data_IF_212143475857
#
_entry.id   IF_212143475857
#
_cell.length_a   1.000
_cell.length_b   1.000
_cell.length_c   1.000
_cell.angle_alpha   90.00
_cell.angle_beta   90.00
_cell.angle_gamma   90.00
#
_symmetry.space_group_name_H-M   'P 1'
#
loop_
_entity.id
_entity.type
_entity.pdbx_description
1 polymer ?
#
# COMPACT_ATOMS: atom_id res chain seq x y z
N UNK A 1 12.70 1.52 -9.47
CA UNK A 1 11.70 1.66 -9.79
C UNK A 1 10.09 0.96 -9.09
N UNK A 2 9.07 1.77 -8.77
CA UNK A 2 8.55 0.88 -8.29
C UNK A 2 7.34 0.71 -9.16
N UNK A 3 6.51 0.20 -9.01
CA UNK A 3 4.60 -0.39 -9.49
C UNK A 3 3.99 0.06 -8.54
N UNK A 4 3.02 0.59 -8.52
CA UNK A 4 1.72 0.81 -7.57
C UNK A 4 0.83 0.54 -8.17
N UNK A 5 -0.09 -0.62 -7.49
CA UNK A 5 -1.18 -1.10 -7.43
C UNK A 5 -2.27 -0.95 -6.49
N UNK A 6 -3.11 0.46 -6.72
CA UNK A 6 -4.19 0.95 -5.87
C UNK A 6 -5.51 -0.40 -6.32
N UNK A 7 -6.18 -0.57 -5.18
CA UNK A 7 -7.94 -1.56 -5.19
C UNK A 7 -8.23 -0.71 -4.23
N UNK A 8 -9.93 -1.22 -3.48
CA UNK A 8 -10.62 -0.83 -2.61
C UNK A 8 -10.29 -1.90 -1.92
N UNK A 9 -9.29 -3.03 -2.04
CA UNK A 9 -9.39 -4.24 -1.17
C UNK A 9 -7.91 -3.74 -0.33
N UNK A 10 -6.98 -2.38 -0.39
CA UNK A 10 -5.89 -2.04 -0.06
C UNK A 10 -4.62 -1.64 -1.59
N UNK A 11 -3.53 -1.26 -1.19
CA UNK A 11 -2.35 -0.62 -1.70
C UNK A 11 -0.96 -1.92 -2.11
N UNK A 12 -0.67 -2.26 -3.15
CA UNK A 12 0.25 -2.95 -2.83
C UNK A 12 1.52 -1.76 -3.99
N UNK A 13 2.68 -2.14 -3.10
CA UNK A 13 3.74 -1.39 -4.06
C UNK A 13 4.84 -2.40 -4.50
N UNK A 14 4.83 -2.58 -5.80
CA UNK A 14 5.98 -3.39 -5.81
C UNK A 14 7.33 -3.00 -6.44
N UNK A 15 8.19 -3.31 -6.07
CA UNK A 15 9.74 -2.53 -6.54
C UNK A 15 10.04 -3.47 -7.36
N UNK A 16 10.59 -2.63 -8.44
CA UNK A 16 11.97 -3.09 -9.64
C UNK A 16 12.95 -2.80 -9.37
N UNK A 17 13.94 -3.40 -9.11
CA UNK A 17 15.47 -2.85 -9.23
C UNK A 17 15.41 -2.13 -10.91
N UNK A 18 16.08 -0.96 -10.84
CA UNK A 18 16.46 -0.37 -12.11
C UNK A 18 17.34 -1.19 -12.93
N UNK A 19 18.00 -2.09 -12.16
CA UNK A 19 19.41 -2.65 -12.62
C UNK A 19 18.66 -3.97 -13.86
N UNK A 20 17.47 -4.52 -13.57
CA UNK A 20 16.44 -5.61 -13.64
C UNK A 20 16.81 -5.35 -15.57
N UNK A 21 17.33 -6.15 -15.85
CA UNK A 21 17.23 -6.25 -17.80
C UNK A 21 15.67 -6.96 -18.00
N UNK A 22 15.19 -6.01 -19.24
CA UNK A 22 14.28 -6.65 -19.42
C UNK A 22 14.35 -6.73 -21.25
N UNK A 23 13.25 -7.29 -21.93
CA UNK A 23 13.48 -7.89 -23.41
C UNK A 23 13.21 -6.49 -24.08
N UNK A 24 14.02 -5.30 -24.43
CA UNK A 24 13.96 -4.34 -25.64
C UNK A 24 12.79 -4.89 -26.80
N UNK A 25 12.14 -3.98 -27.62
CA UNK A 25 11.38 -4.53 -29.15
C UNK A 25 12.54 -5.22 -29.82
N UNK A 26 13.80 -4.62 -30.15
CA UNK A 26 14.83 -5.30 -30.53
C UNK A 26 15.27 -6.73 -30.39
N UNK A 27 14.77 -6.87 -29.37
CA UNK A 27 14.77 -8.33 -28.65
C UNK A 27 16.22 -8.14 -27.40
N UNK A 28 17.13 -7.02 -27.76
CA UNK A 28 17.94 -7.09 -26.54
C UNK A 28 17.50 -6.94 -25.18
N UNK A 29 18.71 -7.07 -23.99
CA UNK A 29 18.28 -6.43 -22.57
C UNK A 29 18.69 -5.74 -22.71
N UNK A 30 18.11 -4.62 -22.15
CA UNK A 30 18.23 -3.36 -21.60
C UNK A 30 17.56 -3.31 -20.25
N UNK A 31 18.18 -2.75 -18.92
CA UNK A 31 18.17 -2.05 -17.78
C UNK A 31 17.09 -1.72 -17.93
N UNK A 32 15.93 -1.94 -16.90
CA UNK A 32 14.82 -1.03 -16.70
C UNK A 32 14.91 0.52 -16.74
N UNK A 33 15.92 0.88 -15.87
CA UNK A 33 16.94 2.64 -15.67
C UNK A 33 16.84 3.37 -16.87
N UNK A 34 17.85 2.21 -17.52
CA UNK A 34 18.21 3.14 -19.22
C UNK A 34 16.66 3.03 -20.22
N UNK A 35 15.97 2.16 -20.22
CA UNK A 35 14.61 1.96 -21.00
C UNK A 35 13.81 3.32 -20.75
N UNK A 36 13.68 4.13 -19.71
CA UNK A 36 13.05 5.06 -19.48
C UNK A 36 13.46 6.56 -20.36
N UNK A 37 15.29 6.77 -20.22
CA UNK A 37 16.13 7.58 -20.64
C UNK A 37 15.97 7.30 -22.23
N UNK A 38 16.09 6.22 -22.71
CA UNK A 38 16.61 5.79 -23.97
C UNK A 38 15.42 5.82 -24.86
N UNK A 39 14.28 5.04 -24.73
CA UNK A 39 13.13 4.90 -25.46
C UNK A 39 11.51 5.63 -24.64
N UNK A 40 11.77 5.99 -23.55
CA UNK A 40 11.02 7.60 -22.71
C UNK A 40 10.13 6.57 -21.67
N UNK A 41 9.14 7.18 -21.38
CA UNK A 41 8.83 6.69 -19.80
C UNK A 41 7.53 5.40 -20.31
N UNK A 42 7.17 5.71 -21.42
CA UNK A 42 5.86 4.72 -22.03
C UNK A 42 6.27 3.38 -22.18
N UNK A 43 7.51 3.37 -22.49
CA UNK A 43 8.40 2.05 -22.70
C UNK A 43 8.72 1.50 -21.59
N UNK A 44 8.68 2.23 -20.41
CA UNK A 44 9.08 1.37 -19.29
C UNK A 44 7.49 1.17 -18.63
N UNK A 45 6.61 1.69 -18.92
CA UNK A 45 5.21 1.12 -18.49
C UNK A 45 5.34 0.06 -19.32
N UNK A 46 5.44 -0.22 -20.90
CA UNK A 46 5.14 -1.51 -21.56
C UNK A 46 6.04 -2.72 -21.07
N UNK A 47 7.12 -2.39 -20.40
CA UNK A 47 8.30 -3.29 -20.38
C UNK A 47 7.57 -3.85 -18.40
N UNK A 48 7.14 -2.94 -17.60
CA UNK A 48 6.60 -3.13 -16.35
C UNK A 48 4.97 -4.02 -16.98
N UNK A 49 4.47 -3.92 -17.28
CA UNK A 49 3.21 -4.70 -18.17
C UNK A 49 3.69 -6.24 -18.25
N UNK A 50 4.87 -6.28 -19.61
CA UNK A 50 4.93 -7.05 -19.71
C UNK A 50 6.05 -8.51 -18.58
N UNK A 51 6.50 -7.41 -17.64
CA UNK A 51 7.36 -8.12 -16.54
C UNK A 51 6.12 -8.68 -15.45
N UNK A 52 5.33 -7.72 -15.17
CA UNK A 52 3.96 -8.10 -13.90
C UNK A 52 2.52 -8.49 -14.42
N UNK A 53 2.27 -8.75 -15.65
CA UNK A 53 1.60 -9.37 -16.17
C UNK A 53 0.00 -8.64 -16.12
N UNK A 54 0.29 -7.31 -16.07
CA UNK A 54 -0.94 -6.53 -15.62
C UNK A 54 -1.25 -4.98 -15.84
N UNK A 55 -2.15 -4.80 -16.53
CA UNK A 55 -1.83 -3.04 -17.23
C UNK A 55 -1.62 -1.85 -16.32
N UNK A 56 -1.10 -1.15 -16.85
CA UNK A 56 0.04 0.07 -16.02
C UNK A 56 -0.94 1.19 -16.70
N UNK A 57 -1.89 2.25 -16.12
CA UNK A 57 -2.60 3.11 -16.21
C UNK A 57 -2.05 4.08 -16.32
N UNK A 58 -0.68 4.49 -16.16
CA UNK A 58 -0.26 5.36 -16.23
C UNK A 58 1.42 5.80 -15.57
N UNK A 59 2.44 6.47 -15.55
CA UNK A 59 3.37 7.03 -14.43
C UNK A 59 3.49 8.12 -13.99
N UNK A 60 4.49 8.54 -13.04
CA UNK A 60 4.89 9.40 -12.85
C UNK A 60 6.58 9.07 -12.02
N UNK A 61 7.09 10.34 -12.57
CA UNK A 61 8.63 10.15 -12.22
C UNK A 61 9.01 10.98 -11.40
N UNK A 62 9.56 10.33 -10.38
CA UNK A 62 10.61 11.15 -9.32
C UNK A 62 11.75 10.97 -9.38
N UNK A 63 12.24 12.46 -9.32
CA UNK A 63 14.04 11.84 -9.27
C UNK A 63 14.44 12.50 -8.10
N UNK A 64 15.59 11.89 -7.52
CA UNK A 64 15.67 12.19 -6.03
C UNK A 64 15.66 13.52 -5.59
N UNK A 65 15.53 14.73 -6.32
CA UNK A 65 15.43 15.84 -5.99
C UNK A 65 13.79 16.34 -5.63
N UNK A 66 12.80 15.97 -5.83
CA UNK A 66 11.26 15.60 -6.24
C UNK A 66 11.14 15.40 -4.82
N UNK A 67 11.65 13.91 -4.48
CA UNK A 67 11.81 12.79 -3.31
C UNK A 67 12.27 14.06 -1.90
N UNK A 68 13.59 14.35 -2.06
CA UNK A 68 13.64 15.48 -0.99
C UNK A 68 12.79 16.38 -0.77
N UNK A 69 12.54 17.54 -2.12
CA UNK A 69 11.41 17.84 -1.83
C UNK A 69 10.34 17.96 -1.18
N UNK A 70 9.60 16.75 -1.58
CA UNK A 70 8.19 16.16 -0.84
C UNK A 70 8.16 16.17 0.62
N UNK A 71 9.48 15.55 0.52
CA UNK A 71 9.80 15.02 2.34
C UNK A 71 9.64 16.19 3.19
N UNK A 72 11.23 17.29 2.95
CA UNK A 72 10.92 18.44 3.46
C UNK A 72 9.72 19.01 3.25
N UNK A 73 8.82 19.18 2.51
CA UNK A 73 7.28 19.73 2.73
C UNK A 73 6.40 19.50 3.97
N UNK A 74 6.87 17.85 3.69
CA UNK A 74 6.09 17.36 5.11
C UNK A 74 6.97 17.20 6.21
N UNK A 75 7.88 18.10 6.49
CA UNK A 75 8.98 18.30 7.81
C UNK A 75 9.63 17.31 8.30
N UNK A 76 10.55 16.85 8.55
CA UNK A 76 11.39 15.72 9.35
C UNK A 76 11.22 14.62 9.64
N UNK A 77 11.21 13.26 8.89
CA UNK A 77 10.66 12.08 9.19
C UNK A 77 11.18 11.30 9.85
N UNK A 78 10.38 10.66 11.23
CA UNK A 78 10.49 9.78 12.08
C UNK A 78 10.96 8.75 11.93
N UNK A 79 12.45 7.85 11.03
CA UNK A 79 12.58 6.82 11.07
C UNK A 79 13.52 6.36 11.89
N UNK A 80 12.78 4.77 12.17
CA UNK A 80 13.55 3.75 12.82
C UNK A 80 14.75 3.56 12.48
N UNK A 81 15.72 3.39 12.53
CA UNK A 81 17.02 2.76 12.27
C UNK A 81 17.33 1.57 12.90
N UNK A 82 17.05 0.28 12.29
CA UNK A 82 17.48 -1.03 13.03
C UNK A 82 18.75 -1.10 12.93
N UNK A 83 20.06 -0.35 12.14
CA UNK A 83 21.08 -0.82 12.17
C UNK A 83 21.88 0.79 11.89
N UNK A 84 23.46 0.83 11.84
CA UNK A 84 24.05 2.34 11.87
C UNK A 84 24.02 2.24 10.03
N UNK A 85 23.81 3.37 9.78
CA UNK A 85 24.29 3.31 8.19
C UNK A 85 25.08 4.61 8.10
N UNK A 86 26.35 4.55 7.47
CA UNK A 86 27.00 4.97 7.06
C UNK A 86 27.64 5.18 5.52
N UNK A 87 27.72 6.71 5.07
CA UNK A 87 27.54 6.81 3.74
C UNK A 87 29.20 7.77 2.96
N UNK A 88 29.78 6.57 4.15
CA UNK A 88 31.23 6.67 3.42
C UNK A 88 31.72 6.10 2.35
N UNK A 89 31.09 5.33 1.51
CA UNK A 89 31.72 4.32 0.79
C UNK A 89 30.79 4.75 -0.73
N UNK A 90 30.32 5.92 -0.38
CA UNK A 90 29.54 6.72 -1.73
C UNK A 90 29.98 8.21 -1.87
N UNK A 91 31.42 8.28 -2.62
CA UNK A 91 31.85 9.53 -2.71
C UNK A 91 30.99 10.21 -3.69
N UNK A 92 30.18 11.48 -3.77
CA UNK A 92 29.92 12.56 -4.69
C UNK A 92 28.56 12.61 -4.48
N UNK A 93 27.84 12.36 -3.43
CA UNK A 93 26.35 12.96 -3.43
C UNK A 93 26.17 13.90 -1.65
N UNK A 94 26.21 15.17 -1.93
CA UNK A 94 26.18 16.03 -1.18
C UNK A 94 25.45 15.92 0.13
N UNK A 95 24.71 14.65 0.51
CA UNK A 95 24.17 14.32 2.42
C UNK A 95 25.20 13.27 2.36
N UNK A 96 25.22 13.03 3.77
CA UNK A 96 26.52 12.13 4.74
C UNK A 96 25.48 11.55 5.57
N UNK A 97 24.86 10.56 5.81
CA UNK A 97 24.56 9.89 7.19
C UNK A 97 25.27 9.04 7.56
N UNK A 98 25.75 9.76 8.66
CA UNK A 98 26.57 8.97 9.71
C UNK A 98 25.53 9.06 11.22
N UNK A 99 24.64 8.23 10.68
CA UNK A 99 23.73 7.90 12.13
C UNK A 99 23.60 6.10 12.73
N UNK A 100 23.93 6.53 13.99
CA UNK A 100 23.70 5.13 14.89
C UNK A 100 21.94 5.05 15.29
N UNK A 101 22.02 3.57 15.31
CA UNK A 101 20.59 2.74 15.69
C UNK A 101 19.50 3.66 16.43
N UNK A 102 18.38 3.21 15.95
CA UNK A 102 17.23 4.21 17.03
C UNK A 102 16.45 5.15 16.19
N UNK A 103 15.26 5.65 16.80
CA UNK A 103 14.71 6.71 16.02
C UNK A 103 15.46 8.21 15.53
N UNK A 104 14.88 8.28 14.85
CA UNK A 104 16.02 9.39 13.88
C UNK A 104 14.56 10.26 13.03
N UNK A 105 14.96 11.61 13.28
CA UNK A 105 14.29 12.91 12.39
C UNK A 105 14.91 13.19 11.21
N UNK A 106 14.37 12.59 9.99
CA UNK A 106 15.06 12.76 8.70
C UNK A 106 14.79 13.78 8.15
N UNK A 107 15.91 14.68 6.95
CA UNK A 107 15.13 15.46 6.31
C UNK A 107 15.37 14.70 5.10
N UNK A 108 14.46 15.39 3.84
CA UNK A 108 14.50 14.96 2.18
C UNK A 108 16.14 14.33 2.00
N UNK A 109 17.06 14.86 1.80
CA UNK A 109 18.28 15.11 2.03
C UNK A 109 18.86 13.44 2.67
N UNK A 110 18.43 13.41 4.04
CA UNK A 110 18.77 12.38 4.76
C UNK A 110 18.37 10.48 4.24
N UNK A 111 17.10 11.45 3.99
CA UNK A 111 15.89 10.00 3.80
C UNK A 111 16.82 9.52 2.44
N UNK A 112 16.90 10.24 1.25
CA UNK A 112 17.61 9.58 0.44
C UNK A 112 18.78 9.04 0.61
N UNK A 113 19.80 9.48 1.21
CA UNK A 113 21.11 9.13 1.56
C UNK A 113 20.75 7.66 2.87
N UNK A 114 19.81 7.76 3.60
CA UNK A 114 19.04 6.33 4.04
C UNK A 114 19.14 5.40 2.99
N UNK A 115 17.91 5.70 1.87
CA UNK A 115 17.48 4.45 1.04
C UNK A 115 18.87 3.95 0.11
N UNK A 116 19.81 5.11 -0.19
CA UNK A 116 20.74 4.51 -1.16
C UNK A 116 21.59 4.14 -1.05
N UNK A 117 22.66 4.82 0.45
CA UNK A 117 23.73 4.14 1.44
C UNK A 117 23.98 2.75 1.47
N UNK A 118 25.18 1.93 1.33
CA UNK A 118 25.46 1.30 1.77
C UNK A 118 25.49 0.46 3.15
N UNK A 119 24.76 -0.12 3.41
CA UNK A 119 24.80 -1.47 4.32
C UNK A 119 24.61 -2.78 4.34
N UNK A 120 25.49 -3.26 4.76
CA UNK A 120 25.58 -4.89 4.86
C UNK A 120 24.53 -5.86 5.58
N UNK A 121 23.95 -5.17 6.58
CA UNK A 121 23.04 -5.31 7.42
C UNK A 121 21.40 -5.58 6.95
N UNK A 122 21.29 -4.53 6.03
CA UNK A 122 19.94 -4.38 5.77
C UNK A 122 19.66 -4.06 4.10
N UNK A 123 18.93 -4.55 3.18
CA UNK A 123 18.63 -4.92 1.73
C UNK A 123 17.93 -3.24 1.95
N UNK A 124 18.16 -2.91 0.62
CA UNK A 124 17.72 -1.47 -0.24
C UNK A 124 16.13 -1.52 0.12
N UNK A 125 15.60 -2.66 -0.57
CA UNK A 125 14.54 -3.22 -0.45
C UNK A 125 13.56 -2.34 0.92
N UNK A 126 14.46 -3.31 1.83
CA UNK A 126 13.61 -3.23 3.58
C UNK A 126 14.13 -1.64 3.47
N UNK A 127 14.91 -1.05 3.54
CA UNK A 127 15.14 0.47 3.86
C UNK A 127 13.90 1.33 2.95
N UNK A 128 14.09 1.03 1.43
CA UNK A 128 12.84 1.80 0.69
C UNK A 128 11.43 1.35 1.45
N UNK A 129 11.11 0.37 1.65
CA UNK A 129 10.04 -0.04 2.37
C UNK A 129 9.51 0.60 3.78
N UNK A 130 10.71 0.70 4.46
CA UNK A 130 10.85 1.26 6.01
C UNK A 130 10.69 3.08 5.45
N UNK A 131 10.89 4.03 4.52
CA UNK A 131 11.20 5.33 4.13
C UNK A 131 9.81 5.26 3.85
N UNK A 132 9.50 4.68 2.93
CA UNK A 132 7.92 4.70 2.15
C UNK A 132 7.04 4.77 3.29
N UNK A 133 6.98 3.99 4.22
CA UNK A 133 5.76 3.86 5.50
C UNK A 133 5.85 5.34 6.13
N UNK A 134 7.28 5.50 6.14
CA UNK A 134 7.44 6.75 7.07
C UNK A 134 6.96 8.19 6.84
N UNK A 135 7.17 8.10 5.00
CA UNK A 135 6.69 9.21 4.31
C UNK A 135 5.34 9.61 4.27
N UNK A 136 4.83 7.98 4.15
CA UNK A 136 2.70 8.11 4.57
C UNK A 136 2.56 8.34 5.36
N UNK A 137 2.97 7.92 6.86
CA UNK A 137 2.66 8.54 8.13
C UNK A 137 3.09 9.86 8.33
N UNK A 138 3.86 10.41 7.93
CA UNK A 138 4.09 11.98 8.12
C UNK A 138 3.56 12.59 7.01
N UNK A 139 2.75 12.15 6.02
CA UNK A 139 1.64 13.03 5.11
C UNK A 139 0.41 12.56 6.01
N UNK A 140 -0.32 11.36 6.21
CA UNK A 140 -1.26 11.55 7.16
C UNK A 140 -1.48 12.16 8.32
N UNK A 141 -0.53 12.50 9.27
CA UNK A 141 -0.04 13.41 10.20
C UNK A 141 -0.43 14.72 9.62
N UNK A 142 0.21 15.18 8.54
CA UNK A 142 0.01 16.72 8.22
C UNK A 142 -1.08 16.50 7.21
N UNK A 143 -2.25 15.94 7.08
CA UNK A 143 -3.36 16.33 6.11
C UNK A 143 -4.24 16.93 7.04
N UNK A 144 -4.44 17.46 8.10
CA UNK A 144 -4.61 18.22 8.48
C UNK A 144 -4.28 19.80 8.48
N UNK A 145 -2.76 19.89 8.24
CA UNK A 145 -2.32 20.99 8.14
C UNK A 145 -2.11 21.97 6.54
N UNK A 146 -2.77 22.37 6.39
CA UNK A 146 -2.95 23.10 5.17
C UNK A 146 -1.94 23.61 3.85
N UNK A 147 -0.86 23.91 5.16
CA UNK A 147 0.50 24.55 4.50
C UNK A 147 1.15 23.37 3.91
N UNK A 148 1.57 22.50 4.62
CA UNK A 148 1.87 21.11 4.21
C UNK A 148 1.78 20.45 3.08
N UNK A 149 0.27 20.12 3.16
CA UNK A 149 -0.60 19.16 2.18
C UNK A 149 -0.68 20.54 1.00
N UNK A 150 -0.63 21.73 0.79
CA UNK A 150 -0.37 22.33 -0.32
C UNK A 150 0.85 22.07 -0.73
N UNK A 151 2.13 22.86 0.22
CA UNK A 151 3.23 21.95 -0.82
C UNK A 151 3.87 21.05 -1.27
N UNK A 152 3.52 19.70 -0.60
CA UNK A 152 3.15 18.82 -1.09
C UNK A 152 2.63 18.38 -2.14
N UNK A 153 1.87 19.39 -2.76
CA UNK A 153 0.37 19.12 -3.90
C UNK A 153 1.37 19.67 -4.84
N UNK A 154 1.95 20.75 -4.82
CA UNK A 154 2.65 21.91 -5.80
C UNK A 154 4.09 21.17 -5.54
N UNK A 155 4.57 20.39 -4.78
CA UNK A 155 6.24 19.59 -5.35
C UNK A 155 5.38 18.39 -7.09
N UNK A 156 4.10 17.39 -6.59
CA UNK A 156 3.57 16.83 -6.86
C UNK A 156 3.21 17.30 -8.17
N UNK A 157 2.26 18.63 -8.32
CA UNK A 157 2.31 18.53 -9.76
C UNK A 157 3.16 19.45 -10.71
N UNK A 158 4.51 19.50 -10.21
CA UNK A 158 5.35 19.57 -11.47
C UNK A 158 6.43 18.25 -11.86
N UNK A 159 5.74 17.55 -10.78
CA UNK A 159 6.71 15.51 -12.07
C UNK A 159 6.29 15.71 -13.20
N UNK A 160 7.10 14.85 -13.53
CA UNK A 160 6.89 14.10 -14.78
C UNK A 160 5.79 12.45 -14.95
N UNK A 161 4.66 12.88 -15.48
CA UNK A 161 3.77 12.55 -15.43
C UNK A 161 2.72 12.30 -16.50
N UNK A 162 2.06 11.13 -17.46
CA UNK A 162 0.90 11.25 -17.79
C UNK A 162 -0.75 11.20 -17.23
N UNK A 163 -0.32 10.94 -16.26
CA UNK A 163 -1.78 11.48 -15.50
C UNK A 163 -2.42 12.44 -14.89
N UNK A 164 -1.38 13.36 -15.46
CA UNK A 164 -1.58 14.93 -15.07
C UNK A 164 -1.68 15.12 -13.23
N UNK A 165 -1.65 15.74 -13.15
CA UNK A 165 -1.41 17.15 -11.63
C UNK A 165 -2.43 16.04 -10.88
N UNK A 166 -3.47 16.53 -11.00
CA UNK A 166 -4.58 16.13 -9.99
C UNK A 166 -4.94 14.51 -9.86
N UNK A 167 -4.40 14.10 -11.16
CA UNK A 167 -4.48 12.52 -10.89
C UNK A 167 -3.68 11.87 -10.03
N UNK A 168 -2.36 12.30 -10.13
CA UNK A 168 -1.18 12.41 -9.12
C UNK A 168 -1.33 12.57 -7.80
N UNK A 169 -1.97 13.61 -7.35
CA UNK A 169 -2.51 14.38 -6.14
C UNK A 169 -3.44 13.30 -5.80
N UNK A 170 -4.50 13.00 -6.41
CA UNK A 170 -5.57 11.76 -6.25
C UNK A 170 -5.01 10.45 -5.47
N UNK A 171 -3.83 10.05 -6.84
CA UNK A 171 -2.99 8.29 -6.01
C UNK A 171 -2.43 8.55 -4.98
N UNK A 172 -2.01 10.31 -4.47
CA UNK A 172 -0.70 10.10 -3.20
C UNK A 172 -1.91 10.28 -2.16
N UNK A 173 -2.59 11.01 -2.22
CA UNK A 173 -4.03 11.49 -1.13
C UNK A 173 -4.71 9.80 -0.62
N UNK A 174 -4.54 9.09 -1.97
CA UNK A 174 -5.13 7.46 -1.20
C UNK A 174 -4.72 6.98 -0.90
N UNK A 175 -3.04 6.77 -1.17
CA UNK A 175 -2.04 6.29 -0.35
C UNK A 175 -1.75 6.49 0.78
N UNK A 176 -1.96 7.59 1.30
CA UNK A 176 -1.99 8.18 2.38
C UNK A 176 -3.27 8.25 3.53
N UNK A 177 -4.21 7.52 3.01
CA UNK A 177 -5.47 7.81 3.53
C UNK A 177 -5.11 6.85 5.04
N UNK A 178 -6.06 7.00 6.28
CA UNK A 178 -6.07 6.20 7.59
C UNK A 178 -6.39 4.95 7.19
N UNK A 179 -5.18 3.68 7.63
CA UNK A 179 -5.91 2.36 7.80
C UNK A 179 -5.62 1.92 6.72
N UNK A 180 -4.83 2.44 5.32
CA UNK A 180 -5.15 1.48 3.91
C UNK A 180 -3.70 0.91 4.67
N UNK A 181 -4.27 -1.12 4.48
CA UNK A 181 -3.01 -2.00 4.29
C UNK A 181 -2.00 -1.44 2.91
N UNK A 182 -0.83 -1.09 3.17
CA UNK A 182 0.27 -1.19 2.29
C UNK A 182 0.92 -2.27 2.08
N UNK A 183 1.17 -3.61 1.21
CA UNK A 183 1.80 -4.39 1.06
C UNK A 183 2.97 -3.65 0.06
N UNK A 184 4.11 -3.76 0.67
CA UNK A 184 5.04 -3.31 -0.01
C UNK A 184 6.18 -5.22 -0.51
N UNK A 185 6.49 -4.76 -1.93
CA UNK A 185 7.29 -6.52 -2.05
C UNK A 185 8.51 -6.12 -3.14
N UNK A 186 9.36 -6.39 -3.20
CA UNK A 186 10.34 -6.74 -4.75
C UNK A 186 9.83 -7.94 -5.49
N UNK A 187 9.99 -7.28 -6.76
CA UNK A 187 10.59 -8.47 -7.81
C UNK A 187 11.45 -9.35 -7.65
N UNK A 188 10.94 -10.58 -7.22
CA UNK A 188 12.27 -11.22 -7.19
C UNK A 188 13.17 -11.77 -8.34
N UNK A 189 14.12 -11.54 -8.07
CA UNK A 189 15.53 -11.20 -9.63
C UNK A 189 16.67 -12.61 -9.15
N UNK A 190 17.29 -13.06 -10.20
CA UNK A 190 18.52 -13.52 -10.76
C UNK A 190 19.37 -13.48 -11.48
N UNK A 191 20.72 -13.69 -11.42
CA UNK A 191 22.02 -12.98 -12.30
C UNK A 191 21.86 -14.75 -13.16
N UNK A 192 22.04 -14.15 -14.50
CA UNK A 192 22.16 -14.74 -15.54
C UNK A 192 23.40 -14.26 -16.69
N UNK A 193 24.00 -14.86 -16.75
CA UNK A 193 25.30 -14.54 -17.89
C UNK A 193 25.46 -14.61 -19.24
N UNK A 194 25.19 -13.81 -20.15
CA UNK A 194 24.51 -13.74 -21.26
C UNK A 194 26.21 -13.09 -22.05
N UNK A 195 26.88 -13.88 -23.02
CA UNK A 195 27.78 -13.12 -23.82
C UNK A 195 28.79 -12.63 -22.70
N UNK A 196 29.46 -13.31 -22.06
CA UNK A 196 30.44 -12.61 -20.51
C UNK A 196 29.90 -11.71 -19.69
N UNK A 197 28.59 -11.21 -19.75
CA UNK A 197 27.56 -10.17 -18.58
C UNK A 197 27.24 -10.62 -18.04
N UNK A 198 27.18 -10.51 -16.68
CA UNK A 198 26.36 -10.93 -15.57
C UNK A 198 25.12 -10.21 -15.57
N UNK A 199 23.66 -10.20 -16.16
CA UNK A 199 22.60 -9.74 -16.02
C UNK A 199 21.54 -9.92 -14.92
N UNK A 200 21.28 -8.90 -14.29
CA UNK A 200 19.88 -9.23 -13.11
C UNK A 200 18.80 -9.14 -14.71
N UNK A 201 17.62 -10.39 -14.11
CA UNK A 201 16.41 -10.63 -14.64
C UNK A 201 15.59 -10.95 -14.10
N UNK A 202 14.52 -10.88 -13.56
CA UNK A 202 13.09 -11.51 -13.16
C UNK A 202 13.12 -12.64 -12.72
N UNK A 203 12.74 -13.65 -11.93
CA UNK A 203 12.71 -14.79 -11.81
C UNK A 203 10.86 -15.22 -12.05
N UNK A 204 10.47 -15.29 -12.74
CA UNK A 204 9.57 -15.46 -14.17
C UNK A 204 8.39 -15.88 -13.19
N UNK A 205 8.31 -17.40 -12.61
CA UNK A 205 7.42 -17.89 -11.60
C UNK A 205 7.13 -17.39 -10.29
N UNK A 206 7.94 -16.66 -9.96
CA UNK A 206 8.22 -16.50 -8.11
C UNK A 206 7.47 -14.77 -8.54
N UNK A 207 7.58 -13.83 -9.86
CA UNK A 207 6.88 -12.88 -9.85
C UNK A 207 5.65 -12.73 -10.20
N UNK A 208 5.29 -14.07 -10.77
CA UNK A 208 3.64 -14.86 -10.96
C UNK A 208 2.97 -14.74 -9.76
N UNK A 209 3.61 -15.22 -8.82
CA UNK A 209 3.54 -15.38 -7.59
C UNK A 209 3.29 -14.60 -6.83
N UNK A 210 3.92 -13.50 -6.80
CA UNK A 210 4.51 -12.71 -6.14
C UNK A 210 2.84 -11.57 -6.71
N UNK A 211 2.93 -11.56 -7.81
CA UNK A 211 1.97 -10.57 -8.56
C UNK A 211 0.32 -10.99 -7.75
N UNK A 212 0.60 -12.47 -8.63
CA UNK A 212 -1.28 -12.87 -7.89
C UNK A 212 -1.62 -12.77 -7.20
N UNK A 213 -0.41 -12.91 -5.53
CA UNK A 213 -0.68 -12.89 -3.98
C UNK A 213 -1.00 -11.00 -3.80
N UNK A 214 -0.04 -10.11 -4.40
CA UNK A 214 -0.08 -8.51 -4.12
C UNK A 214 -0.90 -7.85 -5.28
N UNK A 215 -1.63 -8.42 -6.37
CA UNK A 215 -2.30 -7.35 -7.57
C UNK A 215 -3.44 -8.38 -7.67
N UNK A 216 -3.34 -9.04 -8.29
CA UNK A 216 -4.32 -10.23 -8.82
C UNK A 216 -5.13 -10.92 -7.92
N UNK A 217 -4.84 -11.26 -6.70
CA UNK A 217 -5.73 -11.37 -5.73
C UNK A 217 -6.40 -10.75 -5.05
N UNK A 218 -6.10 -9.65 -5.11
CA UNK A 218 -7.13 -8.74 -4.62
C UNK A 218 -8.15 -7.84 -5.71
N UNK A 219 -7.59 -7.48 -7.12
CA UNK A 219 -8.21 -7.66 -7.96
C UNK A 219 -9.17 -8.55 -8.60
N UNK A 220 -9.33 -9.94 -8.35
CA UNK A 220 -10.17 -10.72 -8.26
C UNK A 220 -11.21 -10.82 -7.20
N UNK A 221 -11.14 -10.43 -5.95
CA UNK A 221 -11.48 -10.09 -4.69
C UNK A 221 -12.90 -9.38 -5.27
N UNK A 222 -13.88 -9.48 -5.54
CA UNK A 222 -15.81 -8.80 -5.52
C UNK A 222 -16.26 -8.90 -4.37
N UNK A 223 -17.13 -8.54 -3.80
CA UNK A 223 -18.11 -8.11 -2.93
C UNK A 223 -18.59 -9.45 -2.85
N UNK A 224 -19.13 -9.85 -3.94
CA UNK A 224 -20.11 -11.00 -4.31
C UNK A 224 -19.30 -12.31 -3.86
N UNK A 225 -18.03 -12.25 -3.88
CA UNK A 225 -17.50 -13.34 -3.18
C UNK A 225 -17.11 -13.61 -1.47
N UNK A 226 -17.61 -12.06 -0.76
CA UNK A 226 -16.99 -11.98 0.41
C UNK A 226 -19.15 -11.82 1.17
N UNK A 227 -18.46 -13.43 2.33
CA UNK A 227 -19.84 -13.61 3.08
C UNK A 227 -19.34 -12.98 4.40
N UNK A 228 -20.53 -11.89 4.64
CA UNK A 228 -20.36 -11.39 5.88
C UNK A 228 -21.64 -11.35 6.94
N UNK A 229 -21.39 -12.18 8.14
CA UNK A 229 -22.15 -12.07 9.69
C UNK A 229 -22.15 -10.61 9.79
N UNK A 230 -23.77 -10.38 10.38
CA UNK A 230 -23.82 -8.92 10.36
C UNK A 230 -24.37 -8.95 12.02
N UNK A 231 -23.66 -8.33 13.19
CA UNK A 231 -24.50 -8.28 14.88
C UNK A 231 -24.35 -6.76 14.97
N UNK A 232 -25.88 -6.53 15.29
CA UNK A 232 -26.50 -5.53 15.81
C UNK A 232 -25.93 -4.71 17.32
N UNK A 233 -24.49 -3.76 17.43
CA UNK A 233 -24.05 -3.43 18.98
C UNK A 233 -24.19 -2.51 18.83
N UNK A 234 -24.93 -1.42 18.25
CA UNK A 234 -25.32 -0.11 18.28
C UNK A 234 -26.35 0.16 19.48
N UNK A 235 -27.81 -1.01 19.71
CA UNK A 235 -28.87 -0.79 20.05
C UNK A 235 -29.85 -0.01 19.01
N UNK A 236 -29.48 0.20 18.31
CA UNK A 236 -30.37 1.14 17.36
C UNK A 236 -31.36 0.14 16.95
N UNK A 237 -32.35 0.18 16.51
CA UNK A 237 -33.42 -0.92 15.86
C UNK A 237 -33.50 -1.07 14.76
N UNK A 238 -33.35 -1.81 14.18
CA UNK A 238 -33.08 -2.75 12.84
C UNK A 238 -31.56 -2.04 12.05
N UNK A 239 -30.45 -1.93 12.93
CA UNK A 239 -29.19 -1.23 12.71
C UNK A 239 -28.56 -2.40 11.72
N UNK A 240 -28.43 -3.59 12.16
CA UNK A 240 -27.85 -4.85 11.45
C UNK A 240 -28.88 -4.92 10.30
N UNK A 241 -30.09 -5.12 9.96
CA UNK A 241 -30.98 -5.21 9.19
C UNK A 241 -30.96 -4.35 7.88
N UNK A 242 -30.35 -2.80 8.21
CA UNK A 242 -30.31 -2.09 7.52
C UNK A 242 -28.88 -2.08 6.67
N UNK A 243 -27.95 -2.43 7.32
CA UNK A 243 -26.28 -2.92 7.32
C UNK A 243 -26.56 -3.78 6.24
N UNK A 244 -27.27 -4.83 6.30
CA UNK A 244 -27.14 -6.34 5.50
C UNK A 244 -28.14 -5.46 3.88
N UNK A 245 -29.18 -4.59 4.10
CA UNK A 245 -29.57 -4.20 3.12
C UNK A 245 -28.88 -3.19 1.95
N UNK A 246 -27.74 -2.50 2.41
CA UNK A 246 -26.81 -1.41 2.34
C UNK A 246 -25.99 -2.14 1.76
N UNK A 247 -25.08 -3.61 2.04
CA UNK A 247 -24.16 -4.45 1.94
C UNK A 247 -24.79 -4.88 0.77
N UNK A 248 -25.87 -5.65 0.57
CA UNK A 248 -26.27 -6.91 -0.63
C UNK A 248 -26.55 -5.93 -2.01
N UNK A 249 -27.26 -4.62 -1.92
CA UNK A 249 -27.16 -3.31 -2.98
C UNK A 249 -25.97 -3.46 -3.29
N UNK A 250 -24.48 -3.56 -2.58
CA UNK A 250 -22.98 -3.33 -3.31
C UNK A 250 -22.67 -4.93 -3.13
N UNK A 251 -23.60 -6.25 -3.37
CA UNK A 251 -23.21 -7.44 -4.08
C UNK A 251 -22.10 -7.87 -2.57
N UNK A 252 -22.27 -7.88 -1.69
CA UNK A 252 -22.22 -8.42 -0.28
C UNK A 252 -23.25 -9.56 0.01
N UNK A 253 -22.39 -10.99 0.06
CA UNK A 253 -23.09 -11.81 0.52
C UNK A 253 -23.86 -11.79 2.11
N UNK A 254 -24.33 -11.17 2.49
CA UNK A 254 -25.09 -11.60 3.85
C UNK A 254 -25.39 -12.56 4.38
N UNK A 255 -24.29 -13.31 5.08
CA UNK A 255 -24.84 -14.70 5.46
C UNK A 255 -26.00 -14.79 6.62
N UNK A 256 -25.82 -14.01 7.87
CA UNK A 256 -26.75 -13.90 8.95
C UNK A 256 -26.41 -12.45 9.71
N UNK A 257 -27.49 -12.29 10.20
CA UNK A 257 -27.68 -10.89 10.45
C UNK A 257 -28.50 -11.31 12.13
N UNK A 258 -28.44 -10.81 13.29
CA UNK A 258 -28.05 -11.07 14.92
C UNK A 258 -27.85 -9.91 15.48
N UNK A 259 -27.71 -9.84 17.32
CA UNK A 259 -27.44 -8.92 17.61
C UNK A 259 -26.19 -9.60 18.48
N UNK A 260 -25.31 -8.32 18.77
CA UNK A 260 -23.86 -8.36 19.35
C UNK A 260 -24.63 -8.99 20.94
N UNK A 261 -23.25 -9.31 21.75
CA UNK A 261 -23.38 -9.79 23.27
C UNK A 261 -23.46 -8.46 23.50
N UNK A 262 -23.78 -7.27 23.50
CA UNK A 262 -23.71 -6.03 24.42
C UNK A 262 -24.22 -5.11 23.06
N UNK A 263 -24.81 -4.04 23.47
CA UNK A 263 -25.21 -2.93 22.72
C UNK A 263 -24.56 -1.47 22.93
N UNK A 264 -23.71 -1.59 23.38
CA UNK A 264 -22.64 -0.18 23.94
C UNK A 264 -21.37 -0.12 23.02
N UNK A 265 -21.93 -0.89 21.50
CA UNK A 265 -20.74 -0.36 20.92
C UNK A 265 -20.58 0.79 20.46
N UNK A 266 -19.71 1.93 20.46
CA UNK A 266 -19.20 3.37 19.94
C UNK A 266 -18.91 2.68 18.98
N UNK A 267 -18.00 2.17 18.40
CA UNK A 267 -17.24 1.63 17.20
C UNK A 267 -17.84 0.54 16.30
N UNK A 268 -18.01 0.79 15.22
CA UNK A 268 -18.04 -0.46 14.50
C UNK A 268 -17.00 -1.61 14.25
N UNK A 269 -16.78 -2.65 14.04
CA UNK A 269 -15.51 -3.84 13.95
C UNK A 269 -16.01 -4.66 12.72
N UNK A 270 -14.86 -4.50 11.94
CA UNK A 270 -15.08 -5.77 11.11
C UNK A 270 -13.94 -6.47 11.50
N UNK A 271 -14.83 -7.52 11.92
CA UNK A 271 -13.48 -9.36 12.43
C UNK A 271 -13.21 -9.86 10.67
N UNK A 272 -11.94 -9.93 11.21
CA UNK A 272 -11.11 -10.63 10.16
C UNK A 272 -11.58 -11.94 10.43
N UNK A 273 -11.92 -12.80 9.66
CA UNK A 273 -11.63 -14.25 10.01
C UNK A 273 -10.74 -15.52 9.35
N UNK A 274 -10.79 -15.00 7.74
CA UNK A 274 -10.02 -15.53 7.13
C UNK A 274 -9.06 -14.22 6.22
N UNK A 275 -9.31 -13.66 5.14
CA UNK A 275 -8.16 -12.69 4.55
C UNK A 275 -8.37 -11.26 4.63
N UNK A 276 -7.24 -10.79 4.79
CA UNK A 276 -7.35 -9.55 5.26
C UNK A 276 -8.12 -8.33 4.26
N UNK A 277 -7.47 -9.13 2.82
CA UNK A 277 -8.01 -7.93 1.67
C UNK A 277 -9.67 -7.96 1.65
N UNK A 278 -9.99 -8.67 2.16
CA UNK A 278 -11.74 -8.78 1.92
C UNK A 278 -12.54 -8.18 3.12
N UNK A 279 -12.09 -7.93 4.52
CA UNK A 279 -12.09 -6.80 5.52
C UNK A 279 -11.54 -5.20 4.92
N UNK A 280 -10.47 -4.98 4.31
CA UNK A 280 -10.72 -3.72 3.68
C UNK A 280 -11.44 -3.36 2.84
N UNK A 281 -11.94 -4.08 1.92
CA UNK A 281 -12.91 -4.23 0.69
C UNK A 281 -14.78 -3.38 1.40
N UNK A 282 -14.78 -4.48 2.51
CA UNK A 282 -16.00 -4.26 3.44
C UNK A 282 -15.92 -3.19 4.18
N UNK A 283 -15.13 -2.78 5.21
CA UNK A 283 -14.48 -1.72 5.81
C UNK A 283 -14.71 -0.19 4.77
N UNK A 284 -14.27 -0.09 3.55
CA UNK A 284 -13.89 0.98 3.02
C UNK A 284 -15.62 0.90 1.99
N UNK A 285 -16.34 -0.15 2.08
CA UNK A 285 -17.45 0.45 1.20
C UNK A 285 -18.47 1.01 2.43
N UNK A 286 -18.35 0.40 4.08
CA UNK A 286 -18.93 1.07 4.72
C UNK A 286 -19.45 2.44 4.89
N UNK A 287 -20.45 3.29 5.16
CA UNK A 287 -20.82 4.70 5.51
C UNK A 287 -20.18 5.28 6.42
N UNK A 288 -19.72 4.75 7.23
CA UNK A 288 -18.43 5.10 8.39
C UNK A 288 -17.83 4.99 8.69
N UNK A 289 -17.05 4.88 9.72
CA UNK A 289 -15.64 4.43 9.68
C UNK A 289 -15.89 3.12 11.23
N UNK A 290 -14.93 2.13 10.58
CA UNK A 290 -15.14 1.01 11.37
C UNK A 290 -13.34 0.72 11.33
N UNK A 291 -13.27 -0.23 12.86
CA UNK A 291 -11.98 -1.21 12.92
C UNK A 291 -11.88 -2.28 12.17
N UNK A 292 -10.72 -2.71 11.57
CA UNK A 292 -10.31 -3.82 11.51
C UNK A 292 -9.66 -4.44 12.10
N UNK A 293 -10.16 -5.43 13.12
CA UNK A 293 -9.64 -6.16 14.26
C UNK A 293 -9.43 -7.98 13.79
N UNK A 294 -8.22 -8.78 14.49
CA UNK A 294 -8.50 -10.31 14.49
C UNK A 294 -9.11 -10.55 15.28
N UNK A 295 -9.89 -11.69 15.49
CA UNK A 295 -10.81 -12.47 16.41
C UNK A 295 -9.98 -11.98 17.49
N UNK A 296 -8.27 -12.39 17.86
CA UNK A 296 -7.81 -12.15 19.21
C UNK A 296 -7.78 -10.81 19.55
N UNK A 297 -8.26 -9.86 19.00
CA UNK A 297 -8.25 -8.20 19.51
C UNK A 297 -9.52 -8.14 20.42
N UNK A 298 -10.58 -8.89 20.12
CA UNK A 298 -11.85 -8.64 20.66
C UNK A 298 -12.12 -9.79 21.25
N UNK A 299 -11.43 -10.77 21.57
CA UNK A 299 -11.36 -11.83 22.22
C UNK A 299 -12.71 -12.18 23.11
N UNK A 300 -12.48 -11.56 24.10
CA UNK A 300 -14.21 -11.61 24.99
C UNK A 300 -15.29 -11.24 24.45
N UNK A 301 -15.66 -10.31 23.74
CA UNK A 301 -16.39 -10.21 22.84
C UNK A 301 -16.69 -11.30 21.77
N UNK A 302 -15.57 -11.41 20.89
CA UNK A 302 -16.05 -12.32 19.88
C UNK A 302 -16.10 -13.96 20.29
N UNK A 303 -15.91 -14.23 21.16
CA UNK A 303 -16.24 -15.58 22.24
C UNK A 303 -17.55 -15.75 21.98
N UNK A 304 -18.32 -14.29 22.42
CA UNK A 304 -19.88 -14.56 22.62
C UNK A 304 -20.56 -14.82 21.02
N UNK A 305 -19.95 -14.01 20.24
CA UNK A 305 -20.36 -14.10 18.87
C UNK A 305 -19.92 -15.14 18.09
N UNK A 306 -18.63 -15.98 17.84
CA UNK A 306 -18.56 -17.06 17.80
C UNK A 306 -19.87 -18.07 16.98
N UNK A 307 -20.16 -18.72 18.61
CA UNK A 307 -21.35 -19.72 18.26
C UNK A 307 -22.24 -19.40 16.88
N UNK A 308 -22.70 -18.07 17.40
CA UNK A 308 -24.21 -17.66 15.79
C UNK A 308 -22.94 -17.13 15.00
N UNK A 309 -21.95 -17.51 14.87
CA UNK A 309 -21.50 -17.07 12.71
C UNK A 309 -21.03 -18.06 12.24
N UNK A 310 -22.35 -18.27 11.13
CA UNK A 310 -21.96 -19.79 10.04
C UNK A 310 -20.75 -19.93 9.66
N UNK A 311 -20.54 -21.26 9.42
CA UNK A 311 -19.00 -21.98 9.01
C UNK A 311 -19.08 -21.44 7.46
N UNK A 312 -17.83 -21.04 6.83
CA UNK A 312 -17.76 -20.44 5.75
C UNK A 312 -18.03 -18.61 5.49
N UNK A 313 -18.10 -17.78 6.77
CA UNK A 313 -17.97 -16.46 6.74
C UNK A 313 -16.58 -16.19 6.86
N UNK A 314 -16.78 -15.00 6.04
CA UNK A 314 -15.43 -14.61 5.77
C UNK A 314 -14.73 -13.27 7.27
N UNK A 315 -16.12 -12.43 7.25
CA UNK A 315 -15.49 -11.39 7.94
C UNK A 315 -17.25 -11.30 8.98
N UNK A 316 -16.99 -10.72 10.03
CA UNK A 316 -18.47 -10.50 10.92
C UNK A 316 -17.95 -8.98 11.10
N UNK A 317 -19.48 -8.00 10.60
CA UNK A 317 -19.66 -6.79 10.60
C UNK A 317 -19.66 -6.66 12.63
N UNK A 318 -19.62 -6.03 13.31
CA UNK A 318 -20.49 -5.43 14.63
C UNK A 318 -20.26 -3.23 14.33
N UNK A 319 -21.63 -3.29 13.77
CA UNK A 319 -22.59 -2.49 13.44
C UNK A 319 -22.34 -2.06 14.98
N UNK A 320 -21.43 -0.05 15.22
CA UNK A 320 -21.79 0.11 16.42
C UNK A 320 -22.47 1.60 16.48
N UNK A 321 -22.51 2.59 17.16
CA UNK A 321 -23.76 3.84 17.27
C UNK A 321 -23.08 4.76 16.72
N UNK A 322 -22.23 4.69 16.03
CA UNK A 322 -21.56 5.77 15.16
C UNK A 322 -21.66 5.34 13.50
N UNK A 323 -22.48 4.30 13.25
CA UNK A 323 -22.69 3.91 11.74
C UNK A 323 -23.99 4.54 11.63
N UNK A 324 -24.25 5.02 10.63
CA UNK A 324 -25.92 5.47 10.00
C UNK A 324 -25.56 4.68 8.89
N UNK A 325 -26.66 3.47 8.34
CA UNK A 325 -26.91 3.25 7.08
C UNK A 325 -27.66 4.30 6.61
N UNK A 326 -28.02 5.13 5.51
CA UNK A 326 -29.18 6.35 4.74
C UNK A 326 -30.29 5.30 4.22
N UNK A 327 -31.22 5.85 4.74
CA UNK A 327 -32.73 5.68 4.20
C UNK A 327 -32.90 5.24 2.94
#
# INVERSE_FOLDING_TARGET
>A
MGTLSLSPAGTSVVFVAEDVSVKGRDGRLIELGDLGVDYGWNACCQAAEALLGVPVAGYVVLTAHDVAAFVDALGPIPIELPVSVSDRESPGRGASIDSGRGKRELSGTEVLAYVEGASREEAVSERRARALRAILAAAEASAGETDASETARRVLSRVRSNLGAERVWSVWRDLSCKGMALKISEVPTSVIVRDGIGRRVAMVVETEKLVASAVRARALLTPDKISVTIFNGSGVRLAATRAAEYLQTRGFRVARIGNADVFTYATSYVVCLTEEPKAWILRDTLPGAAKIVAPGEIATHYEALRPMVPVGTDLVLVVGAGMEFGE
#
